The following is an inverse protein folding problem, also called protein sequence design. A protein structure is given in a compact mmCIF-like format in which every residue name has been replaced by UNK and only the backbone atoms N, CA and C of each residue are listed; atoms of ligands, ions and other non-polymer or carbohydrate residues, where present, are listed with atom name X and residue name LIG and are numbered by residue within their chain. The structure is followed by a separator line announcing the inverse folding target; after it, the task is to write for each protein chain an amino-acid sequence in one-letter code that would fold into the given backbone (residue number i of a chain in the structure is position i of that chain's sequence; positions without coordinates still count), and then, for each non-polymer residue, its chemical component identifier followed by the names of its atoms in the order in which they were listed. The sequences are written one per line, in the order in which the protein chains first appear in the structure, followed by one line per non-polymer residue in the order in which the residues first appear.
data_IF_558958279739
#
_entry.id   IF_558958279739
#
_cell.length_a   1.000
_cell.length_b   1.000
_cell.length_c   1.000
_cell.angle_alpha   90.00
_cell.angle_beta   90.00
_cell.angle_gamma   90.00
#
_symmetry.space_group_name_H-M   'P 1'
#
loop_
_entity.id
_entity.type
_entity.pdbx_description
1 polymer ?
#
# COMPACT_ATOMS: atom_id res chain seq x y z
N UNK A 1 -9.96 21.04 42.28
CA UNK A 1 -9.57 20.65 41.47
C UNK A 1 -8.92 21.02 40.67
N UNK A 2 -7.39 20.85 40.00
CA UNK A 2 -6.97 21.57 38.81
C UNK A 2 -7.58 21.58 37.63
N UNK A 3 -7.69 22.64 37.02
CA UNK A 3 -8.74 23.17 35.40
C UNK A 3 -7.63 22.35 34.44
N UNK A 4 -8.19 21.76 33.80
CA UNK A 4 -7.44 20.70 32.31
C UNK A 4 -6.55 22.03 31.87
N UNK A 5 -5.31 21.20 31.55
CA UNK A 5 -4.19 22.18 30.79
C UNK A 5 -4.83 21.70 29.28
N UNK A 6 -5.82 22.28 28.38
CA UNK A 6 -5.94 22.04 27.14
C UNK A 6 -5.07 22.14 26.11
N UNK A 7 -3.98 23.12 26.29
CA UNK A 7 -2.84 23.46 25.85
C UNK A 7 -1.93 22.33 25.65
N UNK A 8 -1.34 21.78 26.82
CA UNK A 8 -0.43 20.63 27.13
C UNK A 8 -1.18 19.75 26.06
N UNK A 9 -2.42 19.30 26.14
CA UNK A 9 -3.08 18.03 25.72
C UNK A 9 -2.63 18.39 24.44
N UNK A 10 -3.40 19.54 23.27
CA UNK A 10 -3.17 19.84 22.05
C UNK A 10 -1.94 19.65 21.76
N UNK A 11 -0.77 20.19 22.63
CA UNK A 11 0.97 19.64 21.93
C UNK A 11 1.08 18.42 21.81
N UNK A 12 0.37 17.49 22.89
CA UNK A 12 0.37 16.20 23.13
C UNK A 12 -0.30 15.42 21.73
N UNK A 13 -1.53 15.75 21.56
CA UNK A 13 -1.87 15.35 20.23
C UNK A 13 -1.43 15.76 18.87
N UNK A 14 -0.89 16.69 18.81
CA UNK A 14 0.03 16.81 17.44
C UNK A 14 1.12 16.27 17.17
N UNK A 15 1.84 16.00 18.58
CA UNK A 15 3.24 15.06 18.21
C UNK A 15 2.84 13.82 18.27
N UNK A 16 1.36 13.16 18.44
CA UNK A 16 0.95 11.98 18.38
C UNK A 16 0.56 11.53 16.94
N UNK A 17 -0.41 12.80 16.50
CA UNK A 17 -0.66 12.34 15.24
C UNK A 17 0.66 13.06 13.94
N UNK A 18 1.82 13.57 14.24
CA UNK A 18 2.60 13.38 13.23
C UNK A 18 3.65 12.30 13.15
N UNK A 19 3.49 11.52 14.39
CA UNK A 19 4.04 10.13 14.77
C UNK A 19 3.76 8.96 14.32
N UNK A 20 2.23 8.78 14.18
CA UNK A 20 1.56 8.32 13.35
C UNK A 20 1.24 8.64 12.17
N UNK A 21 1.56 9.34 11.46
CA UNK A 21 1.42 10.20 10.03
C UNK A 21 2.81 9.52 9.43
N UNK A 22 3.57 9.30 10.06
CA UNK A 22 5.10 8.87 9.86
C UNK A 22 4.84 7.33 9.52
N UNK A 23 4.55 6.44 10.49
CA UNK A 23 4.56 5.29 10.96
C UNK A 23 3.56 4.59 9.51
N UNK A 24 2.20 5.44 9.49
CA UNK A 24 1.69 5.36 8.31
C UNK A 24 2.35 4.98 6.79
N UNK A 25 2.91 6.35 6.50
CA UNK A 25 4.00 6.40 5.37
C UNK A 25 4.65 5.12 5.14
N UNK A 26 5.58 4.66 5.92
CA UNK A 26 6.18 3.99 6.07
C UNK A 26 5.94 3.01 5.67
N UNK A 27 5.14 2.13 6.32
CA UNK A 27 3.29 1.06 5.76
C UNK A 27 2.93 1.24 4.53
N UNK A 28 2.91 2.49 3.92
CA UNK A 28 2.03 2.79 2.46
C UNK A 28 3.33 2.23 1.78
N UNK A 29 4.67 2.98 1.71
CA UNK A 29 5.94 2.74 1.09
C UNK A 29 6.55 1.17 0.94
N UNK A 30 6.31 0.83 2.36
CA UNK A 30 6.75 -1.17 2.35
C UNK A 30 5.48 -1.93 1.58
N UNK A 31 4.13 -1.58 2.00
CA UNK A 31 3.41 -2.21 0.62
C UNK A 31 3.52 -2.60 -0.26
N UNK A 32 3.91 -1.23 -0.94
CA UNK A 32 3.67 -0.75 -2.33
C UNK A 32 5.32 -1.29 -2.83
N UNK A 33 5.95 -1.24 -2.06
CA UNK A 33 7.52 -1.98 -2.45
C UNK A 33 7.42 -3.32 -2.72
N UNK A 34 6.54 -3.86 -1.45
CA UNK A 34 5.98 -5.49 -1.76
C UNK A 34 5.63 -5.96 -2.60
N UNK A 35 4.44 -4.64 -3.01
CA UNK A 35 3.24 -5.26 -3.98
C UNK A 35 3.81 -5.12 -5.75
N UNK A 36 4.87 -4.18 -5.95
CA UNK A 36 5.55 -4.37 -7.13
C UNK A 36 6.75 -5.22 -6.95
N UNK A 37 6.71 -6.24 -6.38
CA UNK A 37 7.66 -7.40 -6.41
C UNK A 37 7.76 -8.41 -7.41
N UNK A 38 6.41 -8.50 -7.71
CA UNK A 38 5.50 -9.80 -8.62
C UNK A 38 4.28 -9.26 -8.82
N UNK A 39 4.29 -9.62 -10.54
CA UNK A 39 3.10 -9.45 -11.25
C UNK A 39 2.41 -10.70 -11.39
N UNK A 40 2.27 -11.86 -10.47
CA UNK A 40 1.54 -12.90 -9.92
C UNK A 40 0.13 -12.47 -9.98
N UNK A 41 -0.89 -13.19 -10.20
CA UNK A 41 -2.21 -12.93 -10.24
C UNK A 41 -2.38 -13.24 -8.53
N UNK A 42 -3.32 -11.95 -8.25
CA UNK A 42 -3.67 -11.76 -6.55
C UNK A 42 -2.48 -11.79 -6.39
N UNK A 43 -1.60 -11.33 -5.78
CA UNK A 43 0.21 -10.48 -5.12
C UNK A 43 -0.63 -9.58 -4.67
N UNK A 44 -0.82 -8.19 -5.27
CA UNK A 44 -1.24 -7.17 -4.99
C UNK A 44 -2.13 -7.74 -3.85
N UNK A 45 -3.07 -7.70 -3.78
CA UNK A 45 -5.00 -8.39 -2.79
C UNK A 45 -4.04 -9.15 -1.54
N UNK A 46 -2.90 -9.99 -2.04
CA UNK A 46 -2.47 -10.95 -0.64
C UNK A 46 -1.73 -9.49 0.20
N UNK A 47 -0.77 -8.37 -0.73
CA UNK A 47 -0.20 -7.59 0.12
C UNK A 47 -0.98 -6.36 0.86
N UNK A 48 -1.98 -6.02 -0.06
CA UNK A 48 -2.97 -4.98 0.82
C UNK A 48 -4.08 -6.21 1.93
N UNK A 49 -4.00 -6.89 2.02
CA UNK A 49 -4.87 -8.13 3.00
C UNK A 49 -3.70 -8.23 4.04
N UNK A 50 -2.53 -8.09 4.22
CA UNK A 50 -1.55 -8.14 4.99
C UNK A 50 -0.97 -7.17 5.57
N UNK A 51 -0.87 -6.16 4.84
CA UNK A 51 -1.20 -4.72 5.49
C UNK A 51 -1.91 -3.88 6.45
N UNK A 52 -3.03 -4.90 5.74
CA UNK A 52 -4.21 -3.86 6.79
C UNK A 52 -4.89 -2.64 5.96
N UNK A 53 -4.12 -3.01 4.29
CA UNK A 53 -4.16 -1.19 3.45
C UNK A 53 -5.86 -2.05 2.51
N UNK A 54 -6.65 -0.97 2.47
CA UNK A 54 -7.57 -1.10 1.16
C UNK A 54 -7.00 -1.62 -0.14
N UNK A 55 -7.37 -2.91 -0.71
CA UNK A 55 -6.42 -2.87 -2.18
C UNK A 55 -6.92 -2.14 -3.25
N UNK A 56 -7.69 -1.33 -3.57
CA UNK A 56 -7.80 -0.12 -4.16
C UNK A 56 -6.62 1.05 -3.67
N UNK A 57 -6.55 1.53 -2.68
CA UNK A 57 -6.10 2.42 -1.99
C UNK A 57 -4.29 1.84 -2.88
N UNK A 58 -4.15 0.92 -2.18
CA UNK A 58 -3.04 0.51 -2.75
C UNK A 58 -2.33 0.16 -3.94
N UNK A 59 -3.34 -0.17 -4.56
CA UNK A 59 -3.50 0.52 -6.21
C UNK A 59 -2.90 2.11 -6.83
N UNK A 60 -3.75 2.55 -6.08
CA UNK A 60 -3.80 3.98 -6.20
C UNK A 60 -2.55 4.39 -5.91
N UNK A 61 -1.52 3.65 -4.78
CA UNK A 61 0.11 4.41 -4.55
C UNK A 61 0.51 3.61 -5.44
N UNK A 62 0.62 2.76 -5.35
CA UNK A 62 1.14 1.90 -7.08
C UNK A 62 1.21 2.74 -8.00
N UNK A 63 0.05 3.36 -8.58
CA UNK A 63 -0.10 4.02 -9.87
C UNK A 63 0.96 5.53 -9.56
N UNK A 64 0.62 5.82 -8.51
CA UNK A 64 1.51 6.81 -8.05
C UNK A 64 2.91 6.65 -8.04
N UNK A 65 3.58 5.88 -7.49
CA UNK A 65 4.76 5.17 -7.20
C UNK A 65 5.34 5.16 -9.00
N UNK A 66 4.96 4.28 -9.91
CA UNK A 66 4.96 3.78 -11.09
C UNK A 66 3.95 3.81 -12.13
N UNK A 67 3.63 4.73 -12.78
CA UNK A 67 2.28 5.32 -13.27
C UNK A 67 2.44 4.30 -14.66
N UNK A 68 1.68 3.08 -15.10
CA UNK A 68 1.39 2.15 -15.32
C UNK A 68 1.80 0.53 -15.83
N UNK A 69 2.55 0.65 -14.08
CA UNK A 69 2.95 -0.60 -13.41
C UNK A 69 1.82 -1.63 -13.70
N UNK A 70 0.91 -1.23 -13.00
CA UNK A 70 -0.66 -2.28 -13.09
C UNK A 70 -0.67 -2.63 -14.29
N UNK A 71 -0.93 -2.14 -15.70
CA UNK A 71 -1.27 -2.11 -16.31
C UNK A 71 0.21 -3.57 -16.91
N UNK A 72 0.85 -3.05 -17.29
CA UNK A 72 2.42 -3.94 -17.31
C UNK A 72 1.74 -5.26 -16.67
N UNK A 73 2.01 -5.39 -15.55
CA UNK A 73 1.60 -6.35 -14.66
C UNK A 73 0.61 -7.07 -15.20
N UNK A 74 -0.56 -6.44 -15.58
CA UNK A 74 -1.90 -7.31 -16.22
C UNK A 74 -1.30 -7.83 -18.01
N UNK A 75 -0.49 -7.22 -18.61
CA UNK A 75 -0.07 -7.47 -19.35
C UNK A 75 1.20 -8.85 -19.31
N UNK A 76 2.00 -9.16 -18.34
CA UNK A 76 2.67 -9.96 -18.18
C UNK A 76 1.94 -11.43 -17.83
N UNK A 77 0.98 -11.46 -16.78
CA UNK A 77 0.22 -12.34 -16.48
C UNK A 77 -0.63 -12.91 -17.93
N UNK A 78 -1.12 -11.90 -18.69
CA UNK A 78 -1.80 -12.57 -19.67
C UNK A 78 -1.07 -13.49 -20.49
N UNK A 79 0.24 -12.70 -20.76
CA UNK A 79 1.52 -13.66 -21.93
C UNK A 79 1.70 -14.70 -21.04
N UNK A 80 1.55 -14.72 -19.85
CA UNK A 80 1.46 -16.27 -18.78
C UNK A 80 0.73 -17.01 -18.97
N UNK A 81 -0.15 -16.70 -18.84
CA UNK A 81 -1.57 -17.12 -18.98
C UNK A 81 -1.53 -17.97 -20.31
N UNK A 82 -0.83 -17.45 -21.78
CA UNK A 82 -1.17 -18.16 -22.96
C UNK A 82 -0.51 -18.90 -23.07
N UNK A 83 1.04 -18.60 -22.67
CA UNK A 83 1.94 -20.11 -22.95
C UNK A 83 2.04 -21.18 -22.31
N UNK A 84 1.16 -20.57 -20.53
CA UNK A 84 0.56 -22.34 -20.00
C UNK A 84 -0.75 -22.91 -21.29
N UNK A 85 -1.16 -22.43 -21.75
CA UNK A 85 -2.54 -22.83 -22.60
C UNK A 85 -1.86 -24.02 -23.57
N UNK A 86 -0.60 -23.32 -24.45
CA UNK A 86 0.20 -23.91 -25.77
C UNK A 86 0.60 -24.93 -25.14
N UNK A 87 1.67 -25.12 -23.91
CA UNK A 87 1.77 -26.13 -23.35
C UNK A 87 1.06 -27.39 -22.66
N UNK A 88 -0.43 -27.39 -22.44
CA UNK A 88 -1.08 -27.51 -22.42
C UNK A 88 -1.68 -28.82 -22.97
#
# INVERSE_FOLDING_TARGET
MSKPDFAALRKRVEKAEKVADGYRTELYEAAVFEAMKSTTYGHVSAVARESGINVQHLRDLINKADPGWLAKASEERQAAKSKRKETA
#
